data_IF_950328142825
#
_entry.id   IF_950328142825
#
_cell.length_a   1.000
_cell.length_b   1.000
_cell.length_c   1.000
_cell.angle_alpha   90.00
_cell.angle_beta   90.00
_cell.angle_gamma   90.00
#
_symmetry.space_group_name_H-M   'P 1'
#
loop_
_entity.id
_entity.type
_entity.pdbx_description
1 polymer ?
#
# COMPACT_ATOMS: atom_id res chain seq x y z
N UNK A 1 -18.83 -18.55 9.48
CA UNK A 1 -19.28 -18.37 8.18
C UNK A 1 -18.34 -17.37 7.98
N UNK A 2 -17.94 -16.56 6.74
CA UNK A 2 -17.34 -16.27 6.75
C UNK A 2 -18.04 -15.13 5.74
N UNK A 3 -18.42 -14.21 5.93
CA UNK A 3 -19.72 -13.68 5.24
C UNK A 3 -18.82 -13.02 3.20
N UNK A 4 -20.06 -13.01 3.08
CA UNK A 4 -19.48 -12.47 1.13
C UNK A 4 -19.90 -11.43 0.77
N UNK A 5 -18.97 -10.22 1.20
CA UNK A 5 -19.13 -9.27 0.59
C UNK A 5 -19.67 -8.96 -1.28
N UNK A 6 -21.38 -8.59 -1.23
CA UNK A 6 -20.79 -7.85 -2.65
C UNK A 6 -21.32 -6.71 -2.58
N UNK A 7 -20.12 -5.60 -2.32
CA UNK A 7 -19.84 -4.28 -2.16
C UNK A 7 -19.07 -3.84 -2.74
N UNK A 8 -18.81 -2.07 -3.36
CA UNK A 8 -17.67 -2.17 -4.42
C UNK A 8 -16.67 -2.23 -3.45
N UNK A 9 -16.62 -2.13 -2.30
CA UNK A 9 -15.90 -1.88 -1.38
C UNK A 9 -15.51 -1.77 0.09
N UNK A 10 -15.06 -2.41 1.43
CA UNK A 10 -13.83 -3.37 1.47
C UNK A 10 -14.51 -4.35 0.70
N UNK A 11 -13.41 -5.19 0.29
CA UNK A 11 -13.69 -7.23 0.02
C UNK A 11 -13.57 -7.75 0.94
N UNK A 12 -13.87 -8.88 1.01
CA UNK A 12 -13.16 -10.00 1.95
C UNK A 12 -11.35 -10.11 2.15
N UNK A 13 -10.95 -10.23 2.98
CA UNK A 13 -9.43 -10.28 3.01
C UNK A 13 -9.22 -12.01 2.95
N UNK A 14 -8.21 -12.76 2.53
CA UNK A 14 -8.10 -13.28 2.04
C UNK A 14 -7.14 -14.25 3.17
N UNK A 15 -7.23 -15.81 3.37
CA UNK A 15 -6.88 -16.38 5.03
C UNK A 15 -5.63 -16.16 5.23
N UNK A 16 -4.77 -16.32 3.99
CA UNK A 16 -3.39 -16.70 4.13
C UNK A 16 -2.88 -14.85 4.68
N UNK A 17 -3.51 -14.06 3.83
CA UNK A 17 -3.33 -12.32 4.62
C UNK A 17 -3.77 -12.27 5.92
N UNK A 18 -4.88 -13.07 6.07
CA UNK A 18 -5.69 -12.92 7.87
C UNK A 18 -4.52 -13.29 8.40
N UNK A 19 -3.73 -14.46 8.40
CA UNK A 19 -2.64 -14.60 8.77
C UNK A 19 -1.42 -14.34 9.22
N UNK A 20 -1.09 -13.42 8.22
CA UNK A 20 0.21 -12.77 8.22
C UNK A 20 -0.01 -11.63 9.10
N UNK A 21 -1.14 -10.74 8.64
CA UNK A 21 -1.93 -9.75 9.59
C UNK A 21 -1.70 -10.22 11.16
N UNK A 22 -1.84 -11.36 11.68
CA UNK A 22 -2.06 -12.12 12.69
C UNK A 22 -0.74 -12.36 13.55
N UNK A 23 0.49 -12.25 12.88
CA UNK A 23 1.79 -11.89 13.23
C UNK A 23 2.35 -10.84 14.01
N UNK A 24 2.97 -10.81 14.89
CA UNK A 24 3.65 -9.68 15.76
C UNK A 24 4.02 -8.55 14.75
N UNK A 25 4.13 -6.92 15.74
CA UNK A 25 4.27 -6.49 14.38
C UNK A 25 6.07 -5.98 14.19
N UNK A 26 6.11 -5.84 12.93
CA UNK A 26 7.48 -5.55 12.91
C UNK A 26 7.75 -3.97 13.21
N UNK A 27 9.15 -3.62 13.52
CA UNK A 27 9.77 -2.17 13.81
C UNK A 27 9.84 -1.85 12.34
N UNK A 28 9.36 -0.58 12.08
CA UNK A 28 9.06 -0.01 10.93
C UNK A 28 10.71 0.44 10.22
N UNK A 29 11.66 0.11 11.54
CA UNK A 29 13.46 0.76 10.73
C UNK A 29 13.97 -0.17 11.11
N UNK A 30 15.16 -0.27 10.54
CA UNK A 30 16.49 -1.66 10.67
C UNK A 30 16.55 -2.10 9.12
N UNK A 31 17.33 -3.49 8.74
CA UNK A 31 17.39 -4.29 8.07
C UNK A 31 16.07 -4.80 7.08
N UNK A 32 15.44 -5.86 8.17
CA UNK A 32 14.50 -6.67 8.29
C UNK A 32 13.07 -5.51 7.58
N UNK A 33 12.71 -4.61 7.76
CA UNK A 33 11.97 -3.61 7.49
C UNK A 33 12.54 -2.68 6.12
N UNK A 34 13.23 -2.47 6.00
CA UNK A 34 14.10 -2.50 4.70
C UNK A 34 13.56 -3.17 3.99
N UNK A 35 14.27 -4.53 3.88
CA UNK A 35 13.47 -5.81 2.63
C UNK A 35 12.45 -5.67 2.41
N UNK A 36 11.41 -5.98 3.70
CA UNK A 36 10.27 -6.37 3.51
C UNK A 36 9.44 -5.04 2.47
N UNK A 37 9.53 -4.11 2.82
CA UNK A 37 8.96 -2.55 2.57
C UNK A 37 9.53 -2.54 0.96
N UNK A 38 10.66 -2.80 0.72
CA UNK A 38 11.37 -2.45 -0.74
C UNK A 38 10.73 -3.69 -1.49
N UNK A 39 10.72 -5.06 -1.09
CA UNK A 39 10.03 -5.96 -1.65
C UNK A 39 8.70 -5.63 -2.14
N UNK A 40 7.65 -4.92 -1.36
CA UNK A 40 6.64 -4.85 -1.43
C UNK A 40 6.30 -3.48 -2.60
N UNK A 41 7.33 -2.78 -2.45
CA UNK A 41 7.45 -1.59 -3.73
C UNK A 41 7.40 -2.06 -5.31
N UNK A 42 9.00 -3.44 -5.19
CA UNK A 42 8.74 -4.04 -6.44
C UNK A 42 8.12 -4.45 -7.05
N UNK A 43 7.25 -5.40 -6.08
CA UNK A 43 6.15 -5.87 -6.39
C UNK A 43 5.07 -5.06 -6.93
N UNK A 44 4.91 -3.68 -6.50
CA UNK A 44 3.74 -2.75 -6.29
C UNK A 44 4.15 -2.11 -7.93
N UNK A 45 5.41 -2.15 -8.46
CA UNK A 45 6.08 -1.90 -9.97
C UNK A 45 5.11 -2.69 -10.90
N UNK A 46 5.31 -4.04 -10.70
CA UNK A 46 4.98 -4.80 -11.66
C UNK A 46 3.28 -5.29 -11.67
N UNK A 47 2.41 -4.49 -10.58
CA UNK A 47 0.96 -4.46 -10.62
C UNK A 47 0.96 -3.10 -11.38
N UNK A 48 1.51 -2.26 -11.35
CA UNK A 48 1.61 -0.80 -12.23
C UNK A 48 2.11 -0.85 -13.51
N UNK A 49 2.93 -1.77 -13.84
CA UNK A 49 3.26 -1.73 -15.09
C UNK A 49 4.29 -0.66 -15.73
N UNK A 50 4.99 -0.06 -14.20
CA UNK A 50 5.78 0.86 -14.27
C UNK A 50 7.56 0.25 -13.68
N UNK A 51 8.45 1.39 -14.37
CA UNK A 51 9.99 1.00 -13.38
C UNK A 51 10.38 2.50 -12.84
N UNK A 52 9.45 3.21 -12.63
CA UNK A 52 9.61 4.37 -12.03
C UNK A 52 9.16 4.29 -10.43
N UNK A 53 10.36 4.95 -9.59
CA UNK A 53 9.87 5.04 -8.68
C UNK A 53 8.39 5.22 -8.02
N UNK A 54 8.14 4.08 -7.18
CA UNK A 54 6.96 3.56 -6.21
C UNK A 54 6.91 3.79 -4.78
N UNK A 55 5.76 4.42 -4.17
CA UNK A 55 6.20 4.50 -2.67
C UNK A 55 4.61 3.88 -1.94
N UNK A 56 5.15 2.92 -1.11
CA UNK A 56 3.53 2.73 -0.23
C UNK A 56 3.10 3.98 1.31
N UNK A 57 1.74 4.18 0.84
CA UNK A 57 1.25 5.23 1.52
C UNK A 57 0.19 4.32 2.64
N UNK A 58 0.63 4.57 3.57
CA UNK A 58 -0.50 3.77 4.88
C UNK A 58 -1.55 4.75 5.27
N UNK A 59 -2.23 4.81 3.82
CA UNK A 59 -3.76 5.86 3.97
C UNK A 59 -4.42 5.92 3.09
N UNK A 60 -5.85 6.17 3.30
CA UNK A 60 -6.58 5.33 2.09
C UNK A 60 -6.13 6.60 0.68
N UNK A 61 -6.89 5.58 -0.23
CA UNK A 61 -6.65 5.81 -1.25
C UNK A 61 -6.94 7.51 -1.87
N UNK A 62 -7.80 7.97 -1.23
CA UNK A 62 -8.50 9.63 -1.86
C UNK A 62 -7.20 10.33 -1.04
N UNK A 63 -6.75 9.87 -0.06
CA UNK A 63 -5.54 10.94 0.55
C UNK A 63 -4.30 10.87 0.05
N UNK A 64 -3.82 9.86 -1.37
CA UNK A 64 -3.22 9.57 -2.12
C UNK A 64 -2.98 10.58 -3.20
N UNK A 65 -4.52 10.84 -3.73
CA UNK A 65 -4.92 11.36 -4.73
C UNK A 65 -4.67 13.12 -4.27
N UNK A 66 -5.25 13.42 -3.24
CA UNK A 66 -5.05 14.95 -2.73
C UNK A 66 -3.79 14.93 -2.52
N UNK A 67 -2.92 14.32 -2.24
CA UNK A 67 -1.55 14.61 -1.68
C UNK A 67 -0.88 14.66 -3.30
N UNK A 68 -1.37 14.26 -4.57
CA UNK A 68 -0.58 14.03 -5.88
C UNK A 68 -0.31 15.51 -6.50
N UNK A 69 -1.45 15.74 -5.83
CA UNK A 69 -1.79 17.48 -6.63
C UNK A 69 -0.76 18.67 -6.17
N UNK A 70 -0.62 19.04 -4.84
CA UNK A 70 0.36 20.25 -4.24
C UNK A 70 1.50 19.38 -4.63
N UNK A 71 1.99 18.09 -4.99
CA UNK A 71 3.42 17.81 -5.06
C UNK A 71 3.97 17.75 -6.57
N UNK A 72 2.43 17.98 -7.41
CA UNK A 72 3.00 17.97 -8.83
C UNK A 72 2.80 19.33 -9.27
N UNK A 73 2.34 20.22 -8.87
CA UNK A 73 1.88 21.78 -9.53
C UNK A 73 2.18 22.37 -8.38
N UNK A 74 3.42 23.77 -9.03
CA UNK A 74 3.88 24.91 -8.29
C UNK A 74 2.78 26.02 -8.25
N UNK A 75 2.82 26.67 -7.24
CA UNK A 75 1.77 27.83 -7.03
C UNK A 75 2.30 29.17 -8.30
N UNK A 76 1.07 29.26 -8.96
CA UNK A 76 1.82 31.04 -9.84
C UNK A 76 1.82 31.95 -9.22
N UNK A 77 2.78 32.38 -9.42
CA UNK A 77 3.34 33.52 -8.35
C UNK A 77 2.65 34.88 -8.25
#
# INVERSE_FOLDING_TARGET
MRKVLFIPGPTEVDLDILAELSKPVIPHYGPDWGELYNSACEASKKIFKTKEFVTLLPLPGSVAIEMSIPNILEKEG
#
